data_IF_505318297034
#
_entry.id   IF_505318297034
#
_cell.length_a   1.000
_cell.length_b   1.000
_cell.length_c   1.000
_cell.angle_alpha   90.00
_cell.angle_beta   90.00
_cell.angle_gamma   90.00
#
_symmetry.space_group_name_H-M   'P 1'
#
loop_
_entity.id
_entity.type
_entity.pdbx_description
1 polymer ?
#
# COMPACT_ATOMS: atom_id res chain seq x y z
N UNK A 1 21.49 -48.52 -11.11
CA UNK A 1 21.01 -47.20 -11.24
C UNK A 1 21.28 -45.85 -10.99
N UNK A 2 21.35 -45.05 -11.95
CA UNK A 2 22.33 -43.75 -11.86
C UNK A 2 21.68 -43.23 -10.81
N UNK A 3 22.63 -42.68 -9.43
CA UNK A 3 22.13 -41.85 -8.76
C UNK A 3 21.99 -40.34 -8.94
N UNK A 4 20.28 -40.58 -9.03
CA UNK A 4 19.69 -39.01 -9.41
C UNK A 4 19.70 -38.05 -8.35
N UNK A 5 20.45 -37.09 -8.48
CA UNK A 5 20.31 -36.03 -7.61
C UNK A 5 18.98 -35.66 -7.39
N UNK A 6 18.37 -34.61 -5.84
CA UNK A 6 17.65 -34.62 -5.13
C UNK A 6 17.14 -33.41 -5.44
N UNK A 7 16.39 -32.86 -5.42
CA UNK A 7 15.38 -31.51 -5.61
C UNK A 7 14.34 -31.32 -4.83
N UNK A 8 13.96 -30.23 -4.31
CA UNK A 8 12.75 -29.68 -3.26
C UNK A 8 11.44 -29.37 -3.94
N UNK A 9 10.54 -29.38 -3.44
CA UNK A 9 9.44 -28.79 -3.79
C UNK A 9 9.78 -27.26 -4.85
N UNK A 10 10.21 -26.81 -4.00
CA UNK A 10 11.01 -25.05 -4.89
C UNK A 10 12.76 -25.39 -4.83
N UNK A 11 13.05 -24.73 -6.15
CA UNK A 11 14.91 -24.52 -6.20
C UNK A 11 14.85 -23.35 -7.20
N UNK A 12 15.93 -22.81 -6.85
CA UNK A 12 16.67 -21.62 -7.46
C UNK A 12 17.27 -22.15 -9.21
N UNK A 13 16.70 -21.57 -10.06
CA UNK A 13 17.19 -21.71 -11.66
C UNK A 13 17.98 -20.10 -12.01
N UNK A 14 19.03 -20.46 -12.85
CA UNK A 14 19.78 -19.46 -13.07
C UNK A 14 19.80 -19.59 -14.32
N UNK A 15 19.55 -18.66 -15.70
CA UNK A 15 19.50 -18.51 -16.84
C UNK A 15 20.35 -18.09 -17.43
N UNK A 16 21.65 -17.88 -17.63
CA UNK A 16 22.57 -16.86 -18.06
C UNK A 16 22.47 -16.67 -19.53
N UNK A 17 22.09 -17.49 -20.88
CA UNK A 17 21.76 -16.69 -21.77
C UNK A 17 20.51 -15.77 -21.55
N UNK A 18 19.55 -15.84 -20.93
CA UNK A 18 18.62 -14.99 -20.66
C UNK A 18 19.17 -13.54 -19.60
N UNK A 19 20.06 -13.62 -19.18
CA UNK A 19 20.58 -12.55 -17.76
C UNK A 19 19.76 -12.75 -17.15
N UNK A 20 19.11 -13.80 -16.31
CA UNK A 20 18.46 -14.16 -15.26
C UNK A 20 19.44 -14.62 -14.41
N UNK A 21 20.21 -14.02 -13.30
CA UNK A 21 20.96 -14.66 -12.54
C UNK A 21 20.02 -15.42 -11.10
N UNK A 22 18.83 -15.47 -11.13
CA UNK A 22 18.36 -16.09 -9.92
C UNK A 22 16.72 -16.36 -9.74
N UNK A 23 16.10 -17.24 -10.29
CA UNK A 23 14.82 -17.04 -10.52
C UNK A 23 14.31 -18.07 -9.40
N UNK A 24 13.40 -17.92 -8.03
CA UNK A 24 12.58 -19.17 -7.74
C UNK A 24 11.57 -19.99 -8.64
N UNK A 25 11.61 -21.22 -9.04
CA UNK A 25 10.85 -22.07 -9.44
C UNK A 25 10.09 -23.04 -8.45
N UNK A 26 8.83 -23.12 -8.74
CA UNK A 26 7.67 -24.49 -8.30
C UNK A 26 8.45 -25.21 -9.44
N UNK A 27 8.66 -26.80 -8.91
CA UNK A 27 8.71 -28.04 -8.79
C UNK A 27 7.57 -28.39 -9.49
N UNK A 28 6.82 -28.87 -10.42
CA UNK A 28 5.54 -29.21 -10.69
C UNK A 28 5.85 -30.58 -11.95
N UNK A 29 5.89 -31.88 -11.18
CA UNK A 29 5.74 -33.15 -11.92
C UNK A 29 4.50 -33.47 -12.74
N UNK A 30 3.71 -32.95 -12.83
CA UNK A 30 2.25 -33.01 -13.09
C UNK A 30 2.19 -31.66 -14.73
N UNK A 31 3.16 -30.63 -14.23
CA UNK A 31 3.16 -30.02 -15.55
C UNK A 31 4.50 -30.82 -16.56
N UNK A 32 3.14 -30.78 -18.11
CA UNK A 32 4.94 -31.26 -18.83
C UNK A 32 6.15 -30.46 -19.08
N UNK A 33 6.11 -29.28 -19.22
CA UNK A 33 6.83 -28.43 -20.19
C UNK A 33 7.19 -27.26 -18.73
N UNK A 34 8.50 -26.79 -18.55
CA UNK A 34 8.33 -26.03 -17.76
C UNK A 34 7.61 -24.42 -18.23
N UNK A 35 7.82 -23.49 -17.49
CA UNK A 35 7.37 -22.37 -17.63
C UNK A 35 7.60 -20.91 -16.85
N UNK A 36 7.79 -20.29 -17.51
CA UNK A 36 8.31 -18.77 -17.05
C UNK A 36 7.72 -17.24 -17.35
N UNK A 37 7.31 -16.80 -16.18
CA UNK A 37 6.59 -15.16 -16.60
C UNK A 37 7.58 -14.53 -17.58
N UNK A 38 6.32 -14.12 -18.61
CA UNK A 38 6.85 -13.01 -19.76
C UNK A 38 5.42 -12.27 -19.87
N UNK A 39 5.98 -11.09 -19.76
CA UNK A 39 5.47 -9.66 -20.54
C UNK A 39 5.61 -9.32 -21.73
N UNK A 40 5.02 -8.17 -22.49
CA UNK A 40 5.18 -8.08 -23.72
C UNK A 40 5.69 -8.70 -24.80
N UNK A 41 5.36 -10.15 -24.77
CA UNK A 41 6.34 -11.23 -25.87
C UNK A 41 5.79 -10.54 -27.07
N UNK A 42 7.01 -10.27 -27.85
CA UNK A 42 6.86 -10.09 -29.28
C UNK A 42 7.95 -10.96 -30.18
N UNK A 43 7.22 -11.58 -31.61
CA UNK A 43 8.09 -11.95 -32.10
C UNK A 43 8.66 -11.09 -32.97
N UNK A 44 10.31 -11.13 -33.58
CA UNK A 44 10.99 -10.52 -34.54
C UNK A 44 12.05 -11.85 -35.17
N UNK A 45 11.79 -11.18 -36.60
CA UNK A 45 12.67 -11.83 -37.46
C UNK A 45 13.85 -11.54 -37.82
N UNK A 46 15.05 -12.14 -37.24
CA UNK A 46 16.13 -11.83 -38.23
C UNK A 46 17.28 -13.14 -39.02
N UNK A 47 17.67 -12.60 -40.02
CA UNK A 47 18.61 -13.71 -40.76
C UNK A 47 17.65 -14.86 -41.11
N UNK A 48 16.30 -15.19 -41.50
CA UNK A 48 15.67 -16.08 -41.72
C UNK A 48 14.98 -17.17 -40.54
N UNK A 49 15.51 -16.85 -39.72
CA UNK A 49 14.52 -16.90 -37.60
C UNK A 49 13.67 -16.30 -37.23
N UNK A 50 13.31 -16.74 -36.71
CA UNK A 50 12.60 -16.17 -35.49
C UNK A 50 12.69 -16.23 -34.00
N UNK A 51 12.74 -15.02 -33.79
CA UNK A 51 13.30 -15.15 -32.18
C UNK A 51 12.02 -14.32 -31.09
N UNK A 52 11.69 -14.22 -30.31
CA UNK A 52 11.12 -13.63 -29.06
C UNK A 52 11.61 -13.01 -28.38
N UNK A 53 11.35 -11.48 -28.19
CA UNK A 53 11.72 -10.97 -26.99
C UNK A 53 10.51 -10.62 -25.94
N UNK A 54 11.05 -10.36 -24.90
CA UNK A 54 9.75 -10.19 -23.74
C UNK A 54 10.72 -9.75 -22.55
N UNK A 55 9.63 -9.43 -21.34
CA UNK A 55 10.44 -8.97 -20.21
C UNK A 55 10.16 -9.66 -19.09
N UNK A 56 10.68 -10.01 -18.13
CA UNK A 56 10.35 -10.81 -17.04
C UNK A 56 10.69 -9.89 -16.00
N UNK A 57 9.89 -10.14 -14.36
CA UNK A 57 10.19 -9.61 -13.70
C UNK A 57 10.22 -10.78 -12.58
N UNK A 58 11.90 -11.34 -12.10
CA UNK A 58 12.65 -12.58 -11.77
C UNK A 58 12.25 -12.69 -10.43
N UNK A 59 12.11 -11.45 -9.47
CA UNK A 59 11.90 -11.16 -8.25
C UNK A 59 10.02 -11.20 -7.87
N UNK A 60 9.59 -11.98 -6.38
CA UNK A 60 8.51 -12.17 -6.52
C UNK A 60 7.96 -11.01 -5.66
N UNK A 61 6.91 -9.84 -5.84
CA UNK A 61 6.56 -8.78 -5.40
C UNK A 61 7.39 -7.89 -5.34
N UNK A 62 8.65 -8.14 -5.92
CA UNK A 62 9.24 -6.58 -6.88
C UNK A 62 9.18 -6.51 -8.47
N UNK A 63 8.43 -5.48 -8.68
CA UNK A 63 8.50 -4.92 -9.65
C UNK A 63 9.37 -4.17 -10.53
N UNK A 64 10.43 -3.58 -9.55
CA UNK A 64 11.73 -2.71 -9.83
C UNK A 64 12.12 -3.33 -10.60
N UNK A 65 12.75 -4.63 -10.58
CA UNK A 65 13.84 -5.73 -11.76
C UNK A 65 13.05 -6.29 -12.71
N UNK A 66 13.13 -5.25 -13.63
CA UNK A 66 12.67 -5.53 -15.49
C UNK A 66 13.50 -6.03 -15.85
N UNK A 67 14.00 -7.39 -16.51
CA UNK A 67 15.14 -7.68 -17.42
C UNK A 67 14.49 -7.93 -18.75
N UNK A 68 15.13 -7.62 -20.20
CA UNK A 68 14.78 -7.50 -20.86
C UNK A 68 15.28 -8.66 -22.00
N UNK A 69 14.60 -10.04 -22.35
CA UNK A 69 15.32 -11.49 -22.91
C UNK A 69 15.07 -11.56 -24.14
N UNK A 70 15.66 -11.96 -25.31
CA UNK A 70 15.77 -12.40 -26.68
C UNK A 70 16.22 -13.57 -26.58
N UNK A 71 15.25 -14.45 -27.06
CA UNK A 71 15.56 -16.24 -27.36
C UNK A 71 15.03 -16.63 -28.87
N UNK A 72 15.77 -17.53 -28.97
CA UNK A 72 15.06 -18.15 -30.51
C UNK A 72 13.84 -18.68 -30.20
N UNK A 73 12.82 -18.18 -30.84
CA UNK A 73 11.56 -18.95 -31.13
C UNK A 73 11.08 -20.43 -31.76
N UNK A 74 11.50 -21.79 -30.86
CA UNK A 74 11.05 -23.23 -30.81
C UNK A 74 9.87 -23.75 -31.55
N UNK A 75 8.78 -23.14 -30.85
CA UNK A 75 7.41 -23.52 -31.46
C UNK A 75 6.24 -22.52 -30.75
N UNK A 76 5.23 -22.66 -31.12
CA UNK A 76 4.33 -22.05 -30.77
C UNK A 76 2.75 -22.98 -30.27
N UNK A 77 2.48 -23.30 -29.16
CA UNK A 77 1.67 -24.20 -28.50
C UNK A 77 0.56 -23.58 -27.96
N UNK A 78 -0.65 -24.41 -28.05
CA UNK A 78 -1.37 -23.85 -26.97
C UNK A 78 -1.65 -24.88 -25.83
N UNK A 79 -1.60 -24.08 -25.04
CA UNK A 79 -1.56 -24.54 -23.56
C UNK A 79 -2.58 -24.38 -22.54
N UNK A 80 -3.47 -25.38 -22.01
CA UNK A 80 -4.62 -25.42 -21.20
C UNK A 80 -4.26 -25.03 -19.88
N UNK A 81 -4.63 -23.47 -19.61
CA UNK A 81 -4.65 -23.39 -18.18
C UNK A 81 -5.35 -24.28 -16.96
N UNK A 82 -4.78 -23.91 -15.47
CA UNK A 82 -5.35 -25.05 -14.31
C UNK A 82 -6.95 -24.58 -14.80
N UNK A 83 -7.59 -23.34 -15.35
CA UNK A 83 -8.98 -22.59 -15.08
C UNK A 83 -9.56 -22.93 -16.24
N UNK A 84 -8.98 -24.23 -17.69
CA UNK A 84 -9.52 -24.40 -18.68
C UNK A 84 -9.83 -24.04 -19.85
N UNK A 85 -8.71 -22.33 -19.72
CA UNK A 85 -8.85 -21.44 -21.02
C UNK A 85 -7.84 -22.05 -21.70
N UNK A 86 -7.61 -22.01 -23.00
CA UNK A 86 -6.76 -22.59 -24.27
C UNK A 86 -5.87 -21.21 -24.46
N UNK A 87 -4.59 -21.01 -23.88
CA UNK A 87 -3.76 -20.06 -24.75
C UNK A 87 -2.26 -20.46 -25.34
N UNK A 88 -2.51 -19.83 -26.49
CA UNK A 88 -1.37 -19.69 -27.00
C UNK A 88 -0.20 -19.37 -26.58
N UNK A 89 0.79 -20.18 -26.73
CA UNK A 89 2.46 -19.82 -25.71
C UNK A 89 3.42 -19.46 -26.51
N UNK A 90 4.46 -19.13 -27.03
CA UNK A 90 6.10 -19.22 -27.41
C UNK A 90 6.00 -20.16 -26.61
N UNK A 91 7.18 -21.06 -27.24
CA UNK A 91 7.96 -21.70 -27.07
C UNK A 91 9.71 -21.34 -27.36
N UNK A 92 10.77 -21.61 -25.85
CA UNK A 92 12.00 -21.23 -26.49
C UNK A 92 12.56 -22.32 -25.94
N UNK A 93 14.02 -22.59 -26.28
CA UNK A 93 14.85 -23.61 -25.60
C UNK A 93 16.14 -22.83 -25.45
N UNK A 94 16.09 -22.93 -23.56
CA UNK A 94 17.73 -22.12 -23.12
C UNK A 94 18.16 -23.45 -22.24
N UNK A 95 19.49 -23.14 -21.90
CA UNK A 95 20.31 -23.83 -20.43
C UNK A 95 19.57 -23.14 -19.59
N UNK A 96 19.17 -23.65 -18.36
CA UNK A 96 18.77 -23.70 -17.02
C UNK A 96 19.99 -24.31 -16.30
N UNK A 97 20.36 -23.80 -15.47
CA UNK A 97 21.61 -23.92 -14.41
C UNK A 97 20.69 -24.32 -12.74
N UNK A 98 20.79 -25.39 -11.77
CA UNK A 98 20.10 -25.57 -11.05
C UNK A 98 20.93 -26.34 -10.00
N UNK A 99 21.52 -25.87 -8.65
CA UNK A 99 22.72 -26.17 -8.40
C UNK A 99 24.39 -26.13 -8.80
N UNK A 100 24.56 -27.39 -8.98
CA UNK A 100 25.87 -27.63 -10.11
C UNK A 100 25.26 -28.09 -11.66
N UNK A 101 24.32 -28.46 -12.04
CA UNK A 101 23.72 -29.02 -13.31
C UNK A 101 23.39 -28.03 -14.07
N UNK A 102 24.22 -27.98 -15.06
CA UNK A 102 23.21 -27.17 -16.35
C UNK A 102 22.99 -27.82 -17.50
N UNK A 103 21.86 -27.77 -18.02
CA UNK A 103 21.51 -28.65 -18.89
C UNK A 103 20.26 -27.56 -19.85
N UNK A 104 19.67 -27.88 -21.45
CA UNK A 104 19.00 -27.61 -21.90
C UNK A 104 17.10 -27.68 -21.46
N UNK A 105 16.69 -26.45 -21.57
CA UNK A 105 14.92 -26.78 -21.43
C UNK A 105 13.97 -26.47 -22.32
N UNK A 106 13.10 -26.68 -22.74
CA UNK A 106 12.07 -26.09 -22.97
C UNK A 106 11.15 -25.26 -22.14
N UNK A 107 10.77 -23.86 -22.88
CA UNK A 107 10.08 -23.12 -22.05
C UNK A 107 8.98 -22.47 -22.16
N UNK A 108 7.96 -22.25 -22.06
CA UNK A 108 6.56 -22.05 -22.31
C UNK A 108 6.68 -20.34 -21.98
N UNK A 109 6.64 -19.36 -22.22
CA UNK A 109 6.47 -17.77 -22.19
C UNK A 109 5.01 -17.76 -22.02
N UNK A 110 4.44 -17.21 -20.34
CA UNK A 110 3.35 -17.15 -19.72
C UNK A 110 3.12 -15.72 -19.08
N UNK A 111 2.17 -15.24 -18.93
CA UNK A 111 1.63 -14.95 -17.73
C UNK A 111 1.41 -15.25 -16.50
N UNK A 112 2.82 -14.90 -15.50
CA UNK A 112 2.60 -15.34 -14.12
C UNK A 112 2.15 -14.06 -13.13
N UNK A 113 2.23 -13.37 -13.22
CA UNK A 113 1.98 -11.98 -12.62
C UNK A 113 1.16 -12.42 -11.44
N UNK A 114 0.26 -12.93 -11.25
CA UNK A 114 -0.79 -13.24 -10.37
C UNK A 114 -0.24 -14.70 -9.57
N UNK A 115 1.03 -14.87 -10.05
CA UNK A 115 1.13 -16.81 -9.69
C UNK A 115 2.11 -16.32 -8.15
N UNK A 116 2.04 -17.18 -7.33
CA UNK A 116 3.20 -17.13 -6.38
C UNK A 116 4.27 -17.43 -7.07
N UNK A 117 4.43 -18.31 -8.00
CA UNK A 117 6.06 -18.19 -8.43
C UNK A 117 6.07 -18.01 -10.08
N UNK A 118 6.79 -16.98 -10.32
CA UNK A 118 7.16 -16.52 -11.91
C UNK A 118 8.03 -17.42 -12.66
N UNK A 119 7.98 -18.61 -11.95
CA UNK A 119 8.43 -19.69 -12.60
C UNK A 119 8.14 -21.62 -12.45
N UNK A 120 8.22 -21.86 -13.16
CA UNK A 120 7.12 -23.58 -13.38
C UNK A 120 8.40 -24.46 -13.37
N UNK A 121 8.85 -25.47 -13.05
CA UNK A 121 9.64 -26.68 -13.35
C UNK A 121 9.13 -27.68 -13.48
N UNK A 122 9.06 -28.00 -15.17
CA UNK A 122 7.88 -29.51 -15.56
C UNK A 122 8.71 -30.31 -15.74
N UNK A 123 8.07 -31.72 -15.82
CA UNK A 123 8.60 -32.97 -15.46
C UNK A 123 9.47 -32.95 -16.74
N UNK A 124 9.36 -32.86 -18.08
CA UNK A 124 10.81 -32.53 -18.80
C UNK A 124 11.86 -32.70 -18.43
N UNK A 125 12.01 -31.16 -17.77
CA UNK A 125 13.04 -30.90 -17.16
C UNK A 125 13.97 -31.55 -16.18
N UNK A 126 12.79 -32.55 -15.16
CA UNK A 126 13.28 -33.22 -14.58
C UNK A 126 13.66 -34.57 -14.66
N UNK A 127 12.53 -35.20 -16.04
CA UNK A 127 12.94 -36.85 -16.08
C UNK A 127 14.39 -37.37 -16.60
N UNK A 128 14.92 -38.44 -15.72
CA UNK A 128 16.37 -38.84 -15.79
C UNK A 128 17.15 -37.88 -15.30
N UNK A 129 17.05 -37.17 -14.41
CA UNK A 129 17.95 -35.88 -13.87
C UNK A 129 17.93 -35.85 -11.97
N UNK A 130 16.47 -35.85 -11.70
CA UNK A 130 16.19 -35.72 -10.34
C UNK A 130 15.26 -36.64 -9.97
N UNK A 131 15.17 -36.38 -8.38
CA UNK A 131 14.07 -36.83 -7.50
C UNK A 131 13.63 -35.48 -7.14
N UNK A 132 12.16 -35.41 -6.73
CA UNK A 132 11.35 -34.38 -6.05
C UNK A 132 11.44 -34.89 -5.02
N UNK A 133 12.03 -34.41 -3.43
CA UNK A 133 11.27 -34.74 -2.08
C UNK A 133 10.24 -33.33 -2.01
N UNK A 134 9.32 -33.37 -1.81
CA UNK A 134 8.50 -32.57 -1.66
C UNK A 134 8.36 -31.81 0.13
N UNK A 135 8.65 -32.49 0.60
CA UNK A 135 8.98 -32.11 2.21
C UNK A 135 10.02 -30.63 2.56
N UNK A 136 11.20 -30.19 1.48
CA UNK A 136 11.53 -30.09 1.35
C UNK A 136 12.08 -28.70 0.05
N UNK A 137 12.72 -27.76 0.32
CA UNK A 137 12.98 -26.54 -0.62
C UNK A 137 13.97 -26.51 -0.65
N UNK A 138 15.02 -25.82 -1.94
CA UNK A 138 16.18 -25.43 -2.08
C UNK A 138 17.46 -26.34 -2.23
N UNK A 139 17.21 -27.55 -2.03
CA UNK A 139 18.28 -28.37 -1.59
C UNK A 139 19.37 -28.62 -2.83
N UNK A 140 19.21 -28.04 -4.32
CA UNK A 140 20.93 -27.88 -4.95
C UNK A 140 21.14 -26.49 -3.92
N UNK A 141 20.92 -25.33 -3.85
CA UNK A 141 20.90 -24.17 -3.29
C UNK A 141 20.22 -23.40 -2.84
N UNK A 142 20.19 -22.86 -2.02
CA UNK A 142 20.13 -22.04 -1.65
C UNK A 142 20.39 -20.48 -1.29
N UNK A 143 19.67 -19.29 -1.69
CA UNK A 143 20.49 -17.87 -2.01
C UNK A 143 19.71 -17.31 -0.45
N UNK A 144 20.65 -15.96 0.04
CA UNK A 144 20.28 -15.21 0.70
C UNK A 144 19.89 -14.03 -0.28
N UNK A 145 18.77 -13.51 0.58
CA UNK A 145 17.84 -11.96 0.10
C UNK A 145 18.95 -11.33 -0.45
N UNK A 146 20.14 -11.37 0.76
CA UNK A 146 21.38 -10.43 0.26
C UNK A 146 22.00 -10.99 -0.95
N UNK A 147 22.48 -12.10 -0.96
CA UNK A 147 23.19 -13.12 -2.05
C UNK A 147 21.99 -12.02 -3.41
N UNK A 148 20.51 -12.36 -3.18
CA UNK A 148 19.53 -12.17 -4.59
C UNK A 148 19.76 -11.35 -4.68
N UNK A 149 19.99 -10.06 -3.97
CA UNK A 149 19.65 -8.54 -3.86
C UNK A 149 21.29 -8.48 -4.86
N UNK A 150 22.39 -8.64 -4.05
CA UNK A 150 23.94 -8.06 -5.03
C UNK A 150 23.75 -8.88 -6.69
N UNK A 151 23.17 -10.14 -7.03
CA UNK A 151 23.19 -10.76 -8.36
C UNK A 151 21.95 -9.92 -8.91
N UNK A 152 21.11 -9.30 -8.48
CA UNK A 152 20.02 -8.17 -9.27
C UNK A 152 20.56 -6.90 -9.50
N UNK A 153 22.14 -6.19 -8.39
CA UNK A 153 22.42 -4.92 -8.83
C UNK A 153 22.63 -4.28 -9.99
N UNK A 154 23.08 -5.20 -10.86
CA UNK A 154 23.19 -4.89 -12.11
C UNK A 154 22.32 -4.03 -12.87
N UNK A 155 21.19 -4.71 -12.52
CA UNK A 155 19.38 -4.89 -13.20
C UNK A 155 18.80 -3.62 -12.63
N UNK A 156 18.93 -3.12 -11.40
CA UNK A 156 18.30 -2.11 -10.82
C UNK A 156 19.02 -0.48 -11.42
N UNK A 157 18.37 -0.22 -12.55
CA UNK A 157 18.28 1.23 -13.12
C UNK A 157 18.56 1.57 -11.43
N UNK A 158 19.42 2.85 -11.17
CA UNK A 158 19.30 3.44 -10.55
C UNK A 158 18.29 4.78 -11.13
N UNK A 159 16.90 4.80 -10.37
CA UNK A 159 16.45 5.38 -11.21
C UNK A 159 16.66 6.86 -10.23
N UNK A 160 16.77 7.58 -10.95
CA UNK A 160 17.25 8.80 -10.94
C UNK A 160 16.14 10.01 -10.44
N UNK A 161 14.75 9.35 -10.42
CA UNK A 161 13.92 10.10 -9.56
C UNK A 161 12.78 9.28 -9.63
N UNK A 162 11.87 8.96 -8.94
CA UNK A 162 10.27 8.32 -8.92
C UNK A 162 9.32 9.08 -9.25
N UNK A 163 8.10 8.08 -10.09
CA UNK A 163 7.16 8.95 -10.64
C UNK A 163 5.82 8.72 -9.42
N UNK A 164 5.84 9.64 -8.85
CA UNK A 164 4.91 10.17 -7.53
C UNK A 164 3.64 10.79 -7.75
N UNK A 165 2.47 10.16 -7.65
CA UNK A 165 1.44 10.89 -7.58
C UNK A 165 0.75 11.54 -6.55
N UNK A 166 0.57 12.82 -6.82
CA UNK A 166 -0.17 13.28 -5.25
C UNK A 166 -1.65 13.10 -5.26
N UNK A 167 -2.08 12.27 -4.80
CA UNK A 167 -3.85 12.05 -5.11
C UNK A 167 -4.69 13.40 -4.30
N UNK A 168 -5.18 14.07 -4.30
CA UNK A 168 -6.75 15.58 -4.02
C UNK A 168 -7.11 15.85 -5.11
N UNK A 169 -8.22 16.64 -4.61
CA UNK A 169 -9.31 17.25 -4.71
C UNK A 169 -9.23 18.37 -5.40
N UNK A 170 -7.74 19.44 -4.91
CA UNK A 170 -7.75 20.68 -5.70
C UNK A 170 -6.31 20.91 -5.64
N UNK A 171 -5.82 21.16 -6.95
CA UNK A 171 -4.05 21.42 -6.90
C UNK A 171 -3.79 22.97 -6.43
N UNK A 172 -4.59 23.75 -6.42
CA UNK A 172 -4.15 25.37 -5.90
C UNK A 172 -3.97 25.13 -4.51
N UNK A 173 -4.65 24.61 -3.70
CA UNK A 173 -3.98 24.71 -2.62
C UNK A 173 -2.61 24.97 -2.14
N UNK A 174 -2.19 25.53 -1.15
CA UNK A 174 -0.79 25.61 -0.97
C UNK A 174 0.23 24.59 -0.57
N UNK A 175 -0.24 23.74 0.25
CA UNK A 175 0.23 22.50 0.60
C UNK A 175 0.90 21.29 -0.35
N UNK A 176 -0.59 21.47 -1.20
CA UNK A 176 -0.32 20.55 -2.09
C UNK A 176 1.09 21.17 -3.19
N UNK A 177 0.77 22.22 -3.58
CA UNK A 177 1.84 22.98 -4.57
C UNK A 177 3.07 22.64 -3.63
N UNK A 178 3.25 22.69 -2.55
CA UNK A 178 4.52 22.89 -2.12
C UNK A 178 5.07 21.45 -2.09
N UNK A 179 4.54 20.57 -2.10
CA UNK A 179 4.72 18.63 -1.98
C UNK A 179 5.09 18.59 -3.74
N UNK A 180 4.37 19.10 -4.11
CA UNK A 180 4.67 19.05 -5.88
C UNK A 180 6.15 19.50 -5.80
N UNK A 181 6.63 20.75 -5.82
CA UNK A 181 7.91 21.45 -5.73
C UNK A 181 8.65 21.00 -5.03
N UNK A 182 8.39 20.38 -3.49
CA UNK A 182 9.67 19.63 -3.30
C UNK A 182 10.36 18.36 -3.47
N UNK A 183 8.87 17.77 -4.55
CA UNK A 183 9.06 16.14 -4.84
C UNK A 183 9.84 16.36 -6.11
N UNK A 184 9.77 17.36 -7.30
CA UNK A 184 10.45 18.18 -8.20
C UNK A 184 11.99 18.36 -8.25
N UNK A 185 11.71 18.86 -6.66
CA UNK A 185 13.53 20.26 -6.59
C UNK A 185 14.25 18.58 -5.75
N UNK A 186 13.90 17.42 -5.57
CA UNK A 186 14.59 15.78 -5.50
C UNK A 186 14.77 15.01 -6.80
N UNK A 187 14.18 15.79 -7.85
CA UNK A 187 14.47 14.95 -8.96
C UNK A 187 13.20 13.66 -9.20
N UNK A 188 11.89 13.96 -8.71
CA UNK A 188 10.85 13.19 -8.70
C UNK A 188 9.92 13.50 -9.83
N UNK A 189 9.56 12.66 -10.87
CA UNK A 189 7.99 12.90 -11.42
C UNK A 189 6.85 13.20 -10.79
N UNK A 190 6.70 14.66 -10.56
CA UNK A 190 5.23 14.81 -9.57
C UNK A 190 4.15 14.49 -10.65
N UNK A 191 3.37 14.19 -10.44
CA UNK A 191 1.91 13.94 -10.99
C UNK A 191 0.82 14.21 -10.04
N UNK A 192 0.04 15.60 -10.72
CA UNK A 192 -1.43 15.41 -9.57
C UNK A 192 -2.43 14.86 -10.44
N UNK A 193 -2.92 13.97 -9.28
CA UNK A 193 -4.58 13.11 -9.30
C UNK A 193 -5.59 13.69 -8.86
N UNK A 194 -6.23 14.05 -9.59
CA UNK A 194 -7.61 14.75 -8.94
C UNK A 194 -8.75 13.11 -8.53
N UNK A 195 -8.99 13.04 -7.63
CA UNK A 195 -9.56 11.99 -6.89
C UNK A 195 -10.64 11.52 -7.71
N UNK A 196 -11.19 12.82 -8.38
CA UNK A 196 -13.10 12.59 -8.21
C UNK A 196 -13.11 12.08 -9.67
N UNK A 197 -11.89 12.33 -10.47
CA UNK A 197 -11.61 12.22 -12.09
C UNK A 197 -11.00 10.85 -11.98
N UNK A 198 -10.61 10.04 -10.87
CA UNK A 198 -10.12 8.65 -10.70
C UNK A 198 -10.90 7.44 -10.91
N UNK A 199 -11.03 6.38 -11.67
CA UNK A 199 -12.41 5.18 -11.85
C UNK A 199 -11.12 4.12 -11.59
N UNK A 200 -11.93 3.02 -11.27
CA UNK A 200 -11.27 1.27 -11.17
C UNK A 200 -12.13 0.30 -11.86
N UNK A 201 -11.37 -0.33 -12.62
CA UNK A 201 -11.72 -1.42 -13.04
C UNK A 201 -11.64 -2.55 -11.86
N UNK A 202 -12.16 -3.07 -11.07
CA UNK A 202 -12.17 -4.49 -10.44
C UNK A 202 -12.11 -5.58 -11.25
N UNK A 203 -11.36 -6.10 -11.84
CA UNK A 203 -11.04 -8.10 -12.45
C UNK A 203 -9.64 -8.15 -11.80
N UNK A 204 -10.18 -9.49 -11.49
CA UNK A 204 -9.16 -10.63 -10.90
C UNK A 204 -7.49 -10.54 -11.80
N UNK A 205 -7.86 -10.28 -12.99
CA UNK A 205 -6.51 -10.79 -13.84
C UNK A 205 -5.99 -9.51 -14.69
N UNK A 206 -6.76 -8.68 -14.52
CA UNK A 206 -6.13 -7.01 -15.02
C UNK A 206 -6.83 -5.79 -14.36
N UNK A 207 -6.65 -5.89 -12.78
CA UNK A 207 -7.01 -4.93 -12.36
C UNK A 207 -6.42 -3.05 -12.87
N UNK A 208 -7.38 -2.49 -13.19
CA UNK A 208 -6.83 -0.97 -13.32
C UNK A 208 -7.34 0.41 -12.89
N UNK A 209 -6.54 1.39 -12.52
CA UNK A 209 -6.92 2.94 -12.44
C UNK A 209 -6.94 3.47 -13.63
N UNK A 210 -7.81 4.23 -14.01
CA UNK A 210 -8.45 5.16 -14.95
C UNK A 210 -8.10 6.21 -14.45
N UNK A 211 -7.80 7.56 -15.60
CA UNK A 211 -8.11 8.99 -15.50
C UNK A 211 -9.21 9.21 -16.20
N UNK A 212 -9.79 10.53 -16.46
CA UNK A 212 -10.91 11.29 -17.31
C UNK A 212 -9.40 10.93 -18.35
N UNK A 213 -10.78 10.66 -19.65
CA UNK A 213 -10.62 10.21 -20.91
C UNK A 213 -9.95 9.33 -20.91
N UNK A 214 -10.02 8.31 -19.77
CA UNK A 214 -9.54 6.29 -20.09
C UNK A 214 -8.20 6.52 -20.13
N UNK A 215 -7.55 7.24 -19.96
CA UNK A 215 -5.59 7.31 -19.62
C UNK A 215 -5.71 6.28 -18.38
N UNK A 216 -4.75 4.96 -18.71
CA UNK A 216 -4.41 4.07 -17.72
C UNK A 216 -3.30 4.85 -16.81
N UNK A 217 -3.31 4.49 -15.54
CA UNK A 217 -2.41 4.73 -14.75
C UNK A 217 -1.42 3.76 -13.43
N UNK A 218 -0.96 3.12 -15.07
CA UNK A 218 -0.18 1.81 -14.12
C UNK A 218 1.27 1.87 -13.96
N UNK A 219 1.87 3.04 -13.64
CA UNK A 219 3.19 3.46 -14.07
C UNK A 219 3.65 4.33 -12.73
N UNK A 220 3.18 4.46 -11.12
CA UNK A 220 3.23 5.08 -10.40
C UNK A 220 4.48 4.40 -9.27
N UNK A 221 5.09 4.89 -8.92
CA UNK A 221 6.42 4.20 -7.76
C UNK A 221 5.73 4.52 -6.40
N UNK A 222 4.54 5.82 -6.45
CA UNK A 222 4.45 5.68 -4.94
C UNK A 222 3.22 6.97 -5.44
N UNK A 223 2.43 6.96 -4.21
CA UNK A 223 1.37 7.79 -4.23
C UNK A 223 1.02 8.79 -2.69
N UNK A 224 0.95 10.24 -3.09
CA UNK A 224 0.77 10.67 -1.45
C UNK A 224 -0.87 11.24 -1.25
N UNK A 225 -1.44 10.20 -0.60
CA UNK A 225 -2.85 10.64 -0.40
C UNK A 225 -3.13 11.78 0.24
N UNK A 226 -4.32 13.10 -0.49
CA UNK A 226 -4.70 13.74 0.45
C UNK A 226 -5.59 14.55 0.58
N UNK A 227 -6.68 13.20 0.96
CA UNK A 227 -8.37 12.68 0.83
C UNK A 227 -8.82 13.93 1.50
N UNK A 228 -9.55 14.69 0.85
CA UNK A 228 -10.19 15.81 1.46
C UNK A 228 -12.33 14.65 2.33
N UNK A 229 -12.20 15.05 3.67
CA UNK A 229 -13.12 14.16 4.74
C UNK A 229 -14.59 14.04 3.21
N UNK A 230 -14.83 14.79 2.36
CA UNK A 230 -16.22 14.29 1.65
C UNK A 230 -15.79 13.14 0.92
N UNK A 231 -14.37 12.76 0.58
CA UNK A 231 -14.75 11.86 -0.40
C UNK A 231 -13.71 10.67 -0.09
N UNK A 232 -13.84 10.83 1.43
CA UNK A 232 -13.19 9.89 2.17
C UNK A 232 -13.26 8.14 1.41
N UNK A 233 -14.06 7.93 2.10
CA UNK A 233 -14.59 6.20 1.57
C UNK A 233 -14.25 6.13 -0.21
N UNK A 234 -14.14 7.10 -1.09
CA UNK A 234 -13.68 7.03 -2.39
C UNK A 234 -12.27 6.99 -2.72
N UNK A 235 -12.06 7.77 -2.14
CA UNK A 235 -10.30 8.47 -1.86
C UNK A 235 -9.50 6.80 -1.48
N UNK A 236 -9.87 6.57 -0.26
CA UNK A 236 -9.60 5.17 0.46
C UNK A 236 -9.38 3.92 -0.31
N UNK A 237 -11.00 3.86 -1.04
CA UNK A 237 -10.95 2.49 -2.05
C UNK A 237 -9.54 2.63 -3.72
N UNK A 238 -9.66 3.90 -3.89
CA UNK A 238 -8.39 4.20 -4.61
C UNK A 238 -6.91 3.90 -4.36
N UNK A 239 -6.53 4.07 -3.02
CA UNK A 239 -5.24 4.36 -2.29
C UNK A 239 -5.20 2.52 -2.13
N UNK A 240 -6.49 1.92 -1.97
CA UNK A 240 -6.69 0.18 -1.19
C UNK A 240 -6.10 -0.25 -3.14
N UNK A 241 -7.01 0.71 -4.06
CA UNK A 241 -6.58 -0.07 -5.38
C UNK A 241 -5.45 0.02 -6.24
N UNK A 242 -4.76 1.14 -5.81
CA UNK A 242 -3.00 1.77 -5.95
C UNK A 242 -2.03 0.35 -5.21
N UNK A 243 -2.15 0.55 -4.02
CA UNK A 243 -1.42 -0.78 -3.30
C UNK A 243 -1.44 -1.94 -3.69
N UNK A 244 -2.93 -2.73 -3.97
CA UNK A 244 -3.44 -3.91 -4.90
C UNK A 244 -2.57 -4.05 -6.20
N UNK A 245 -2.30 -2.75 -6.99
CA UNK A 245 -1.17 -3.03 -8.01
C UNK A 245 0.25 -2.57 -7.05
N UNK A 246 0.95 -2.64 -6.55
CA UNK A 246 2.02 -2.67 -5.74
C UNK A 246 2.90 -0.91 -5.65
N UNK A 247 1.93 -0.48 -5.74
CA UNK A 247 2.36 1.44 -6.02
C UNK A 247 2.17 1.44 -4.44
N UNK A 248 3.11 2.14 -4.14
CA UNK A 248 3.34 2.46 -2.51
C UNK A 248 2.96 3.87 -1.79
N UNK A 249 1.84 3.40 -1.29
CA UNK A 249 0.88 4.08 -0.67
C UNK A 249 1.29 5.41 0.81
N UNK A 250 1.95 6.30 0.23
CA UNK A 250 2.37 7.18 1.58
C UNK A 250 1.04 7.54 2.41
N UNK A 251 0.97 6.79 4.08
CA UNK A 251 -0.72 6.99 4.42
C UNK A 251 -1.68 6.00 3.55
N UNK A 252 -1.73 4.77 4.54
CA UNK A 252 -2.48 4.03 4.24
C UNK A 252 -4.08 3.64 4.05
N UNK A 253 -4.63 3.50 3.21
CA UNK A 253 -6.28 3.38 3.65
C UNK A 253 -7.10 3.31 5.03
N UNK A 254 -6.24 2.13 5.27
CA UNK A 254 -6.46 1.94 6.77
C UNK A 254 -6.63 3.22 7.98
N UNK A 255 -4.96 3.37 7.35
CA UNK A 255 -4.90 4.54 8.26
C UNK A 255 -5.54 5.57 8.37
N UNK A 256 -5.56 6.06 7.19
CA UNK A 256 -6.69 7.30 6.92
C UNK A 256 -8.23 7.24 7.44
N UNK A 257 -8.75 5.96 7.38
CA UNK A 257 -10.00 5.53 7.58
C UNK A 257 -9.82 5.39 9.29
N UNK A 258 -8.91 5.13 9.91
CA UNK A 258 -8.91 4.61 11.24
C UNK A 258 -8.64 6.18 12.37
N UNK A 259 -7.52 7.06 11.73
CA UNK A 259 -7.58 8.52 11.95
C UNK A 259 -8.67 9.34 11.79
N UNK A 260 -9.73 9.30 11.22
CA UNK A 260 -11.09 9.71 10.87
C UNK A 260 -11.79 9.79 11.61
N UNK A 261 -12.16 8.63 12.20
CA UNK A 261 -13.09 8.06 13.09
C UNK A 261 -13.10 8.22 14.81
N UNK A 262 -13.50 9.17 14.86
CA UNK A 262 -13.46 9.68 16.28
C UNK A 262 -13.30 8.55 17.36
N UNK A 263 -14.20 7.95 16.99
CA UNK A 263 -14.74 6.86 18.08
C UNK A 263 -13.25 6.26 18.24
N UNK A 264 -13.23 5.11 16.80
CA UNK A 264 -11.91 4.16 16.65
C UNK A 264 -10.64 4.61 17.35
N UNK A 265 -10.42 6.30 16.67
CA UNK A 265 -8.87 6.65 17.28
C UNK A 265 -8.94 6.74 18.72
N UNK A 266 -9.97 6.95 19.11
CA UNK A 266 -10.05 6.62 21.04
C UNK A 266 -9.88 5.31 21.37
N UNK A 267 -10.37 5.02 20.90
CA UNK A 267 -10.90 2.95 21.30
C UNK A 267 -8.83 2.50 20.73
N UNK A 268 -8.37 3.40 19.65
CA UNK A 268 -7.15 2.70 19.85
C UNK A 268 -5.92 2.96 20.70
N UNK A 269 -5.84 4.98 20.84
CA UNK A 269 -5.26 5.16 21.76
C UNK A 269 -5.24 4.65 23.21
N UNK A 270 -6.46 4.50 23.34
CA UNK A 270 -7.04 3.79 24.96
C UNK A 270 -5.90 2.43 24.94
N UNK A 271 -5.83 1.28 24.19
CA UNK A 271 -5.71 -0.06 23.86
C UNK A 271 -4.58 -0.10 23.98
N UNK A 272 -3.22 1.44 23.49
CA UNK A 272 -2.03 1.66 23.54
C UNK A 272 -1.33 2.29 24.33
N UNK A 273 -2.69 2.80 25.42
CA UNK A 273 -2.17 3.13 26.91
C UNK A 273 -1.24 5.10 25.97
N UNK A 274 -2.48 5.09 25.61
CA UNK A 274 -1.89 6.62 24.81
C UNK A 274 -3.32 7.70 25.78
N UNK A 275 -3.28 8.66 26.64
CA UNK A 275 -3.88 9.35 27.85
C UNK A 275 -5.07 10.17 26.89
N UNK A 276 -6.07 9.77 26.57
CA UNK A 276 -7.07 10.96 26.45
C UNK A 276 -7.98 11.70 27.58
N UNK A 277 -8.74 12.77 27.21
CA UNK A 277 -9.68 12.85 27.76
C UNK A 277 -10.72 11.99 28.01
N UNK A 278 -11.35 11.67 29.14
CA UNK A 278 -12.48 11.02 29.30
C UNK A 278 -13.76 10.74 28.35
N UNK A 279 -13.51 10.22 27.76
CA UNK A 279 -14.48 10.06 26.32
C UNK A 279 -15.82 8.72 26.65
N UNK A 280 -16.97 9.40 26.81
CA UNK A 280 -17.91 8.38 26.51
C UNK A 280 -18.65 8.58 25.37
N UNK A 281 -19.62 7.48 25.02
CA UNK A 281 -20.35 6.99 23.84
C UNK A 281 -21.55 6.47 24.19
N UNK A 282 -22.65 6.48 23.76
CA UNK A 282 -23.86 5.59 23.87
C UNK A 282 -24.85 6.13 22.93
N UNK A 283 -25.70 5.36 22.00
CA UNK A 283 -26.19 4.95 21.38
C UNK A 283 -27.55 5.38 21.56
N UNK A 284 -28.24 4.77 22.90
CA UNK A 284 -29.92 5.17 23.32
C UNK A 284 -29.91 6.51 24.06
N UNK A 285 -30.78 7.30 23.68
CA UNK A 285 -31.48 8.64 24.90
C UNK A 285 -31.23 8.03 25.57
N UNK A 286 -31.61 6.74 26.78
CA UNK A 286 -31.94 6.15 27.91
C UNK A 286 -30.88 6.47 28.51
N UNK A 287 -29.55 6.45 27.98
CA UNK A 287 -28.18 6.37 29.05
C UNK A 287 -27.90 7.99 28.88
N UNK A 288 -28.21 8.74 28.23
CA UNK A 288 -28.04 10.42 28.37
C UNK A 288 -27.09 11.13 30.10
N UNK A 289 -27.66 10.40 30.89
CA UNK A 289 -27.54 10.98 32.13
C UNK A 289 -26.16 9.82 32.94
N UNK A 290 -26.17 8.61 32.26
CA UNK A 290 -25.20 8.07 32.77
C UNK A 290 -23.58 8.57 31.80
N UNK A 291 -23.98 8.60 30.56
CA UNK A 291 -22.83 8.98 29.73
C UNK A 291 -22.37 10.41 30.42
N UNK A 292 -23.03 11.28 30.96
CA UNK A 292 -22.64 13.11 31.31
C UNK A 292 -21.92 12.29 32.80
N UNK A 293 -22.38 11.25 33.53
CA UNK A 293 -21.80 10.76 34.90
C UNK A 293 -20.02 10.44 34.32
N UNK A 294 -20.26 9.78 33.41
CA UNK A 294 -19.06 8.76 33.34
C UNK A 294 -17.99 9.97 32.73
N UNK A 295 -17.82 11.29 32.20
CA UNK A 295 -17.09 11.91 31.59
C UNK A 295 -16.79 12.92 32.74
N UNK A 296 -17.53 12.69 34.12
CA UNK A 296 -17.24 13.43 35.30
C UNK A 296 -18.11 14.98 35.15
N UNK A 297 -19.61 14.47 34.42
CA UNK A 297 -20.48 15.75 34.49
C UNK A 297 -19.90 16.98 33.59
N UNK A 298 -20.73 18.42 34.00
CA UNK A 298 -20.20 19.61 33.49
C UNK A 298 -19.38 20.03 34.20
N UNK A 299 -18.38 20.92 33.21
CA UNK A 299 -18.79 21.29 31.93
C UNK A 299 -18.00 20.00 31.38
N UNK A 300 -18.79 19.63 29.95
CA UNK A 300 -17.99 18.83 28.88
C UNK A 300 -18.62 19.22 27.72
N UNK A 301 -17.74 18.53 27.31
CA UNK A 301 -17.86 18.59 25.57
C UNK A 301 -18.83 17.80 24.56
N UNK A 302 -19.22 17.90 23.75
CA UNK A 302 -20.35 16.62 23.03
C UNK A 302 -19.80 17.09 21.63
N UNK A 303 -19.32 16.30 20.65
CA UNK A 303 -18.27 16.38 19.61
C UNK A 303 -19.42 15.61 18.58
N UNK A 304 -19.85 15.85 17.13
CA UNK A 304 -20.20 15.08 16.22
C UNK A 304 -18.97 14.13 15.65
N UNK A 305 -19.03 13.10 14.97
CA UNK A 305 -18.83 12.00 14.71
C UNK A 305 -18.17 12.11 13.42
N UNK A 306 -18.72 12.92 12.73
CA UNK A 306 -18.42 13.03 11.37
C UNK A 306 -18.21 14.27 10.95
N UNK A 307 -17.98 15.24 12.00
CA UNK A 307 -17.72 16.19 11.30
C UNK A 307 -16.35 17.11 11.75
N UNK A 308 -15.48 18.33 11.19
CA UNK A 308 -14.08 18.81 10.72
C UNK A 308 -14.38 19.60 11.27
N UNK A 309 -13.19 20.68 11.59
CA UNK A 309 -12.69 21.89 11.56
C UNK A 309 -13.02 22.38 12.74
N UNK A 310 -13.29 21.95 13.87
CA UNK A 310 -14.34 22.24 15.16
C UNK A 310 -15.71 22.76 14.79
N UNK A 311 -15.82 22.02 13.65
CA UNK A 311 -17.82 22.47 13.43
C UNK A 311 -18.71 21.11 14.02
N UNK A 312 -19.81 21.15 15.23
CA UNK A 312 -20.07 20.19 15.64
C UNK A 312 -19.39 19.94 16.52
N UNK A 313 -18.61 20.48 17.38
CA UNK A 313 -18.38 20.50 18.91
C UNK A 313 -19.04 21.34 19.75
N UNK A 314 -19.53 21.70 20.99
CA UNK A 314 -20.35 21.95 21.48
C UNK A 314 -19.95 22.29 23.32
N UNK A 315 -19.35 22.85 23.89
CA UNK A 315 -19.06 22.82 24.98
C UNK A 315 -20.78 23.62 25.71
N UNK A 316 -20.96 22.03 26.75
CA UNK A 316 -21.88 22.48 27.94
C UNK A 316 -21.46 22.95 28.91
N UNK A 317 -21.67 23.87 29.75
CA UNK A 317 -21.70 24.67 30.99
C UNK A 317 -22.17 23.59 32.07
N UNK A 318 -23.22 23.17 31.89
CA UNK A 318 -24.01 22.74 33.18
C UNK A 318 -25.15 21.37 32.67
N UNK A 319 -25.37 20.49 33.37
CA UNK A 319 -25.53 19.21 32.95
C UNK A 319 -26.69 19.14 32.64
N UNK A 320 -27.87 20.29 32.42
CA UNK A 320 -29.20 20.39 32.01
C UNK A 320 -28.73 20.74 30.57
N UNK A 321 -27.96 21.86 30.47
CA UNK A 321 -27.70 22.00 28.90
C UNK A 321 -27.00 20.50 28.38
N UNK A 322 -26.25 20.12 28.55
CA UNK A 322 -26.02 19.00 28.42
C UNK A 322 -26.66 17.71 27.73
N UNK A 323 -27.45 17.50 28.69
CA UNK A 323 -28.63 16.44 28.51
C UNK A 323 -29.53 17.05 27.12
N UNK A 324 -30.13 18.41 27.13
CA UNK A 324 -30.75 18.62 26.20
C UNK A 324 -29.64 18.89 24.70
N UNK A 325 -29.19 19.45 24.77
CA UNK A 325 -28.15 19.09 23.24
C UNK A 325 -28.01 17.83 23.25
N UNK A 326 -27.32 16.68 24.00
CA UNK A 326 -27.29 15.17 23.72
C UNK A 326 -28.64 14.58 23.54
N UNK A 327 -29.84 14.89 23.89
CA UNK A 327 -31.18 14.76 23.43
C UNK A 327 -31.54 14.89 22.36
N UNK A 328 -31.30 16.86 21.91
CA UNK A 328 -31.25 17.01 20.49
C UNK A 328 -30.74 16.53 19.44
N UNK A 329 -29.58 16.13 19.22
CA UNK A 329 -28.31 14.70 18.43
C UNK A 329 -29.22 13.55 18.15
N UNK A 330 -29.28 13.32 19.33
CA UNK A 330 -29.56 11.82 19.35
C UNK A 330 -31.47 11.76 18.96
N UNK A 331 -32.26 12.65 18.91
CA UNK A 331 -33.56 12.58 18.52
C UNK A 331 -33.32 12.44 16.91
N UNK A 332 -32.30 13.69 15.78
CA UNK A 332 -32.40 13.56 14.65
C UNK A 332 -31.06 11.96 14.61
N UNK A 333 -30.82 11.26 15.25
CA UNK A 333 -30.13 9.52 15.12
C UNK A 333 -28.72 10.41 15.09
N UNK A 334 -28.30 11.21 15.14
CA UNK A 334 -26.70 11.75 14.96
C UNK A 334 -25.73 11.11 16.09
N UNK A 335 -24.75 10.36 15.41
CA UNK A 335 -23.54 9.66 16.72
C UNK A 335 -22.83 10.98 17.00
N UNK A 336 -23.07 10.84 18.16
CA UNK A 336 -21.84 12.04 19.16
C UNK A 336 -20.99 11.32 20.24
N UNK A 337 -19.99 12.19 20.21
CA UNK A 337 -19.07 11.48 21.52
C UNK A 337 -19.51 12.67 22.79
N UNK A 338 -19.01 12.29 23.66
CA UNK A 338 -19.21 13.45 24.82
C UNK A 338 -17.99 12.83 25.74
N UNK A 339 -17.48 14.57 26.06
CA UNK A 339 -15.90 14.05 26.31
C UNK A 339 -15.79 15.08 27.70
N UNK A 340 -14.98 14.86 28.48
CA UNK A 340 -14.81 15.87 29.81
C UNK A 340 -13.88 16.68 29.16
N UNK A 341 -14.51 17.92 29.84
CA UNK A 341 -13.93 19.33 29.60
C UNK A 341 -12.57 20.07 30.07
N UNK A 342 -11.36 19.78 29.45
CA UNK A 342 -9.78 19.95 30.32
C UNK A 342 -9.63 21.51 30.21
N UNK A 343 -10.43 21.79 31.73
CA UNK A 343 -9.61 23.40 31.79
C UNK A 343 -8.47 24.32 31.70
N UNK A 344 -7.56 23.04 32.08
CA UNK A 344 -6.17 23.69 32.34
C UNK A 344 -5.63 23.57 30.56
N UNK A 345 -6.20 23.90 29.71
CA UNK A 345 -6.20 23.77 28.58
C UNK A 345 -5.61 25.20 28.07
N UNK A 346 -6.90 26.17 28.65
CA UNK A 346 -7.24 27.02 28.81
C UNK A 346 -7.12 28.10 26.92
N UNK A 347 -7.86 27.03 26.16
CA UNK A 347 -8.14 27.28 24.93
C UNK A 347 -7.12 26.92 23.98
N UNK A 348 -5.55 26.54 25.03
CA UNK A 348 -4.54 25.85 24.03
C UNK A 348 -4.78 25.10 23.56
N UNK A 349 -3.91 24.07 22.47
CA UNK A 349 -3.40 22.64 21.80
C UNK A 349 -2.31 23.11 21.12
N UNK A 350 -1.35 21.51 21.35
CA UNK A 350 -0.41 21.95 20.59
C UNK A 350 -0.62 20.23 19.51
N UNK A 351 -0.06 20.81 18.34
CA UNK A 351 0.16 20.02 17.17
C UNK A 351 1.37 19.61 16.88
N UNK A 352 1.55 18.52 16.89
CA UNK A 352 2.63 17.41 16.32
C UNK A 352 2.50 17.19 14.72
N UNK A 353 3.61 17.62 14.46
CA UNK A 353 3.69 16.78 12.64
C UNK A 353 4.40 15.60 12.74
N UNK A 354 4.27 14.40 12.56
CA UNK A 354 4.98 13.26 12.38
C UNK A 354 4.93 13.09 10.81
N UNK A 355 6.58 12.24 10.70
CA UNK A 355 6.76 12.13 9.64
C UNK A 355 7.73 11.11 9.73
N UNK A 356 7.94 10.01 9.10
CA UNK A 356 8.95 8.74 9.42
C UNK A 356 9.12 8.50 11.14
N UNK A 357 8.51 8.40 11.73
CA UNK A 357 8.88 8.24 13.29
C UNK A 357 9.11 9.47 14.04
N UNK A 358 9.38 10.82 13.32
CA UNK A 358 9.68 11.69 13.86
C UNK A 358 8.80 13.04 13.51
N UNK A 359 9.15 13.57 14.77
CA UNK A 359 8.40 15.06 15.05
C UNK A 359 9.32 16.02 14.33
N UNK A 360 8.44 16.70 13.04
CA UNK A 360 9.06 17.88 12.04
C UNK A 360 8.88 19.03 11.99
N UNK A 361 7.51 19.02 12.81
CA UNK A 361 6.92 20.33 13.66
C UNK A 361 6.19 20.43 14.47
N UNK A 362 6.35 21.49 15.60
CA UNK A 362 5.26 21.50 16.61
C UNK A 362 4.70 22.83 16.19
N UNK A 363 3.67 23.34 16.60
CA UNK A 363 2.69 24.45 16.70
C UNK A 363 1.68 24.24 17.90
N UNK A 364 1.53 25.19 18.36
CA UNK A 364 0.81 26.00 19.97
C UNK A 364 -0.09 27.15 19.25
N UNK A 365 -1.58 25.89 19.23
CA UNK A 365 -2.60 26.79 19.15
C UNK A 365 -3.33 27.68 19.94
N UNK A 366 -3.57 28.84 19.97
CA UNK A 366 -4.55 29.44 20.69
C UNK A 366 -6.14 30.21 20.19
N UNK A 367 -6.98 29.94 21.12
CA UNK A 367 -8.12 30.45 20.82
C UNK A 367 -8.30 31.56 21.09
N UNK A 368 -9.75 32.13 20.04
CA UNK A 368 -9.82 33.90 20.73
C UNK A 368 -10.36 33.82 22.16
N UNK A 369 -10.49 34.70 22.93
CA UNK A 369 -11.05 35.64 24.20
C UNK A 369 -12.40 35.38 23.99
N UNK A 370 -13.02 34.18 24.99
CA UNK A 370 -14.14 33.38 25.16
C UNK A 370 -14.52 32.14 24.26
N UNK A 371 -13.41 31.98 23.24
CA UNK A 371 -13.61 30.55 22.61
C UNK A 371 -12.82 29.70 23.08
N UNK A 372 -13.34 28.18 23.70
CA UNK A 372 -12.75 27.26 23.78
C UNK A 372 -11.68 26.20 22.81
N UNK A 373 -12.23 26.40 21.63
CA UNK A 373 -11.73 25.76 20.36
C UNK A 373 -10.06 26.59 19.28
N UNK A 374 -9.20 26.00 19.90
CA UNK A 374 -8.21 26.63 18.65
C UNK A 374 -7.88 26.51 17.46
N UNK A 375 -8.78 26.21 16.90
CA UNK A 375 -8.69 26.00 15.37
C UNK A 375 -8.61 27.49 14.45
N UNK A 376 -7.50 27.53 13.66
CA UNK A 376 -7.96 28.33 12.90
C UNK A 376 -8.70 28.88 12.09
N UNK A 377 -9.57 27.94 12.10
CA UNK A 377 -10.32 28.30 10.82
C UNK A 377 -11.49 28.94 11.95
N UNK A 378 -11.56 29.13 13.25
CA UNK A 378 -12.08 29.63 14.01
C UNK A 378 -12.02 30.56 14.60
N UNK A 379 -11.04 31.32 14.24
CA UNK A 379 -10.26 32.36 14.39
C UNK A 379 -9.07 32.51 15.36
N UNK A 380 -8.69 31.09 15.77
CA UNK A 380 -7.27 30.33 16.70
C UNK A 380 -6.06 31.26 15.85
N UNK A 381 -5.08 31.26 16.86
CA UNK A 381 -3.76 31.75 16.09
C UNK A 381 -2.93 31.15 16.57
N UNK A 382 -1.45 30.30 15.70
CA UNK A 382 -0.89 29.54 15.74
C UNK A 382 0.66 30.09 15.95
N UNK A 383 1.49 29.85 16.83
CA UNK A 383 2.69 29.56 16.91
C UNK A 383 3.78 28.23 16.93
N UNK A 384 4.96 28.72 16.56
CA UNK A 384 5.94 27.53 16.80
C UNK A 384 6.23 27.73 18.12
N UNK A 385 6.16 26.17 18.74
CA UNK A 385 6.50 25.50 19.84
C UNK A 385 7.56 24.60 20.08
N UNK A 386 8.42 24.75 21.14
CA UNK A 386 9.17 23.42 21.36
C UNK A 386 8.29 22.43 22.20
N UNK A 387 8.51 21.34 22.09
CA UNK A 387 7.65 20.42 22.77
C UNK A 387 8.83 19.78 23.69
N UNK A 388 8.28 19.02 25.12
CA UNK A 388 9.27 18.57 25.71
C UNK A 388 9.03 16.89 25.06
N UNK A 389 10.30 16.49 25.72
CA UNK A 389 10.52 15.08 25.09
C UNK A 389 9.43 14.05 25.73
N UNK A 390 8.21 14.29 26.58
CA UNK A 390 7.25 13.46 26.90
C UNK A 390 6.19 13.51 26.07
N UNK A 391 6.13 14.78 25.62
CA UNK A 391 5.14 15.58 24.17
C UNK A 391 5.53 14.71 22.84
N UNK A 392 7.00 14.91 22.96
CA UNK A 392 7.63 14.05 21.85
C UNK A 392 7.21 12.58 21.10
N UNK A 393 7.62 11.94 22.87
CA UNK A 393 7.48 10.96 22.88
C UNK A 393 5.79 9.77 22.50
N UNK A 394 4.60 10.56 23.46
CA UNK A 394 3.57 10.79 22.83
C UNK A 394 3.15 11.01 21.47
N UNK A 395 3.67 11.87 21.05
CA UNK A 395 3.14 11.85 19.51
C UNK A 395 3.60 11.38 18.25
N UNK A 396 5.01 10.76 18.74
CA UNK A 396 5.40 9.75 17.99
C UNK A 396 4.51 8.36 18.33
N UNK A 397 4.65 7.83 19.29
CA UNK A 397 3.20 6.78 19.63
C UNK A 397 1.96 6.47 19.50
N UNK A 398 2.04 7.80 18.60
CA UNK A 398 0.68 7.84 18.33
C UNK A 398 -0.05 8.09 16.99
N UNK A 399 1.39 8.30 16.33
CA UNK A 399 1.45 8.34 14.69
C UNK A 399 1.58 7.22 14.28
#
# INVERSE_FOLDING_TARGET
MQDLNVIGSEEWCVFGTLGIPAIKARVDSGAKTSSIQAANAKVVGRGGQEYVKFEINPIQDNRSINIQCEAKLVDRRTVRSSSGIAEERFVIKTPVTIGADTFDIELTLANRDTMEFRMLLGREALNGRYMVNPADSFLQKEFSEEEVSAKYAPYMKAKTGLKIALLASNPNLYSNKRIMEAGEARGHEMVFLNVEHSYMKLDANSPEIRYRGGNILNEFDAIIPRIKPAVTFYGCALIRQFDNLGVFCLNTAEAITQSRDKLFASQLFAKFDIHIPITGFAKSPLDTKDLIRMVNGAPLIIKLLESTQGKGVVLAETNKAAESVINAFKSVQTNILVQEFIKEANGQDIRCFVVDGRVVASIQRQAEKGEFRANIHQGGKASIVKITPEEKKLAIKAS
#
